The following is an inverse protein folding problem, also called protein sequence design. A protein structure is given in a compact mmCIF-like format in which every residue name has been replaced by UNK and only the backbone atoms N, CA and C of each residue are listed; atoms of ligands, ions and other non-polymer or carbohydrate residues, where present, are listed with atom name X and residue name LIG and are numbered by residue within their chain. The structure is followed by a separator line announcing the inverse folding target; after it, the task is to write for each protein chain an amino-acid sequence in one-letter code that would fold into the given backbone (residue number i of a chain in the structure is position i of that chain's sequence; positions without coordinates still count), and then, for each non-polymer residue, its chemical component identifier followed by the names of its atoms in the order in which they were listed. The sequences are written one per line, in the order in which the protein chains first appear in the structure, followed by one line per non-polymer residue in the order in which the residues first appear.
data_IF_292083967208
#
_entry.id   IF_292083967208
#
_cell.length_a   1.000
_cell.length_b   1.000
_cell.length_c   1.000
_cell.angle_alpha   90.00
_cell.angle_beta   90.00
_cell.angle_gamma   90.00
#
_symmetry.space_group_name_H-M   'P 1'
#
loop_
_entity.id
_entity.type
_entity.pdbx_description
1 polymer ?
#
# COMPACT_ATOMS: atom_id res chain seq x y z
N UNK A 1 -11.69 -1.05 11.44
CA UNK A 1 -11.52 -0.96 10.58
C UNK A 1 -9.81 -0.21 10.69
N UNK A 2 -9.76 0.42 11.41
CA UNK A 2 -8.60 1.44 12.05
C UNK A 2 -7.63 1.03 11.89
N UNK A 3 -7.72 -0.35 13.43
CA UNK A 3 -6.43 -1.14 13.62
C UNK A 3 -5.77 -1.78 12.36
N UNK A 4 -6.70 -2.44 11.29
CA UNK A 4 -6.40 -3.37 10.88
C UNK A 4 -5.21 -3.00 9.93
N UNK A 5 -5.55 -1.67 9.12
CA UNK A 5 -4.38 -1.21 8.45
C UNK A 5 -3.24 -0.86 9.25
N UNK A 6 -3.20 -0.09 9.99
CA UNK A 6 -2.40 0.12 11.05
C UNK A 6 -1.37 -0.93 11.27
N UNK A 7 -2.38 -2.09 11.80
CA UNK A 7 -1.68 -3.87 12.09
C UNK A 7 -0.50 -4.27 11.20
N UNK A 8 -1.49 -4.05 9.92
CA UNK A 8 -0.86 -4.63 8.75
C UNK A 8 0.56 -4.01 8.40
N UNK A 9 0.55 -2.72 8.69
CA UNK A 9 2.26 -2.17 7.97
C UNK A 9 3.07 -2.03 9.13
N UNK A 10 2.90 -2.19 10.25
CA UNK A 10 3.51 -2.86 11.18
C UNK A 10 3.69 -4.18 11.42
N UNK A 11 3.00 -4.99 11.37
CA UNK A 11 3.42 -6.28 11.19
C UNK A 11 4.94 -7.07 11.05
N UNK A 12 5.14 -7.79 11.63
CA UNK A 12 6.68 -8.13 11.49
C UNK A 12 7.64 -7.14 11.29
N UNK A 13 8.00 -6.38 12.16
CA UNK A 13 8.65 -4.86 12.29
C UNK A 13 8.48 -4.69 10.89
N UNK A 14 7.40 -3.94 9.88
CA UNK A 14 7.97 -3.45 8.88
C UNK A 14 8.28 -2.08 9.72
N UNK A 15 7.89 -1.75 9.93
CA UNK A 15 8.48 0.01 11.22
C UNK A 15 9.19 0.12 10.78
N UNK A 16 9.83 -1.16 11.32
CA UNK A 16 11.95 -0.52 11.47
C UNK A 16 12.34 -0.45 9.99
N UNK A 17 11.81 -0.48 9.20
CA UNK A 17 11.94 -0.27 7.42
C UNK A 17 11.65 1.16 7.28
N UNK A 18 10.86 1.95 7.77
CA UNK A 18 10.49 3.30 7.45
C UNK A 18 10.68 4.19 8.77
N UNK A 19 10.86 3.65 10.11
CA UNK A 19 11.27 4.54 10.92
C UNK A 19 10.01 4.40 11.93
N UNK A 20 10.68 4.40 13.25
CA UNK A 20 8.94 4.71 14.24
C UNK A 20 8.90 5.90 14.03
N UNK A 21 9.76 7.15 14.08
CA UNK A 21 8.75 8.74 13.90
C UNK A 21 7.67 9.20 12.53
N UNK A 22 7.93 8.18 11.91
CA UNK A 22 6.86 8.19 10.72
C UNK A 22 5.84 7.33 10.88
N UNK A 23 6.13 6.23 11.23
CA UNK A 23 5.42 4.93 11.94
C UNK A 23 4.05 5.69 12.93
N UNK A 24 4.60 6.45 13.95
CA UNK A 24 3.85 7.96 14.88
C UNK A 24 3.18 8.83 14.04
N UNK A 25 3.49 9.34 13.47
CA UNK A 25 3.03 10.38 12.26
C UNK A 25 2.00 9.27 11.74
N UNK A 26 2.39 8.65 10.81
CA UNK A 26 1.03 7.78 10.14
C UNK A 26 -0.39 7.09 11.25
N UNK A 27 0.43 6.86 12.01
CA UNK A 27 -0.96 6.17 13.16
C UNK A 27 -1.70 7.71 13.80
N UNK A 28 -1.00 8.88 13.87
CA UNK A 28 -1.86 9.89 14.63
C UNK A 28 -1.35 10.14 15.81
N UNK A 29 -0.57 9.11 16.53
CA UNK A 29 0.42 9.52 17.79
C UNK A 29 0.78 10.55 17.80
N UNK A 30 1.66 10.93 17.63
CA UNK A 30 2.52 12.22 16.97
C UNK A 30 1.45 13.17 17.54
N UNK A 31 1.94 14.06 18.58
CA UNK A 31 0.89 15.46 18.70
C UNK A 31 1.48 16.50 17.58
N UNK A 32 0.84 15.94 16.65
CA UNK A 32 0.97 15.86 15.16
C UNK A 32 0.07 17.11 15.18
N UNK A 33 -0.37 18.44 13.94
CA UNK A 33 -1.16 18.81 13.42
C UNK A 33 -2.21 18.19 12.78
N UNK A 34 -1.78 16.15 12.28
CA UNK A 34 -2.54 15.40 11.86
C UNK A 34 -3.38 13.79 12.98
N UNK A 35 -4.32 14.16 13.57
CA UNK A 35 -5.69 13.48 14.30
C UNK A 35 -5.55 12.33 13.49
N UNK A 36 -5.77 12.27 12.76
CA UNK A 36 -6.17 11.04 11.88
C UNK A 36 -5.27 9.76 11.34
N UNK A 37 -5.51 8.36 11.66
CA UNK A 37 -4.22 7.24 11.37
C UNK A 37 -4.79 7.17 9.51
N UNK A 38 -3.19 7.69 9.24
CA UNK A 38 -3.30 8.21 7.67
C UNK A 38 -3.10 6.58 6.83
N UNK A 39 -2.43 5.09 7.58
CA UNK A 39 -2.84 3.57 7.35
C UNK A 39 -3.93 3.51 6.37
N UNK A 40 -5.30 4.04 7.18
CA UNK A 40 -6.91 3.62 6.20
C UNK A 40 -6.63 4.33 4.90
N UNK A 41 -6.10 5.75 4.44
CA UNK A 41 -5.84 5.87 3.70
C UNK A 41 -4.85 5.56 2.35
N UNK A 42 -3.92 5.21 2.89
CA UNK A 42 -3.35 4.50 2.03
C UNK A 42 -3.34 3.07 1.85
N UNK A 43 -3.99 2.21 2.36
CA UNK A 43 -4.41 0.89 2.67
C UNK A 43 -5.12 1.03 1.74
N UNK A 44 -6.35 1.82 1.80
CA UNK A 44 -7.82 1.83 1.00
C UNK A 44 -7.33 1.69 -0.12
N UNK A 45 -6.49 2.88 -0.63
CA UNK A 45 -5.90 3.56 -2.10
C UNK A 45 -5.30 2.33 -2.09
N UNK A 46 -4.48 1.50 -1.83
CA UNK A 46 -3.50 0.42 -2.50
C UNK A 46 -4.72 -1.06 -2.52
N UNK A 47 -5.46 -1.24 -1.62
CA UNK A 47 -6.65 -2.33 -1.73
C UNK A 47 -7.60 -1.67 -3.13
N UNK A 48 -7.99 -0.77 -3.34
CA UNK A 48 -8.42 0.06 -4.60
C UNK A 48 -7.96 -0.27 -5.73
N UNK A 49 -6.79 -0.01 -5.59
CA UNK A 49 -5.88 -0.19 -6.68
C UNK A 49 -5.66 -2.13 -7.41
N UNK A 50 -5.35 -2.77 -5.69
CA UNK A 50 -5.46 -3.79 -6.22
C UNK A 50 -6.28 -4.60 -7.08
N UNK A 51 -7.72 -4.24 -6.36
CA UNK A 51 -9.29 -4.84 -7.06
C UNK A 51 -8.80 -4.42 -8.46
N UNK A 52 -8.54 -3.07 -8.61
CA UNK A 52 -9.23 -2.78 -10.13
C UNK A 52 -7.74 -3.80 -11.52
N UNK A 53 -6.68 -3.60 -10.44
CA UNK A 53 -5.53 -4.20 -11.47
C UNK A 53 -6.10 -5.97 -11.62
N UNK A 54 -6.70 -6.42 -10.64
CA UNK A 54 -6.84 -8.03 -10.75
C UNK A 54 -8.47 -8.31 -11.10
N UNK A 55 -9.26 -7.09 -11.10
CA UNK A 55 -10.51 -7.19 -11.89
C UNK A 55 -9.84 -6.94 -13.68
N UNK A 56 -9.19 -6.00 -13.86
CA UNK A 56 -8.91 -6.33 -15.22
C UNK A 56 -7.93 -7.39 -16.00
N UNK A 57 -7.09 -7.79 -14.94
CA UNK A 57 -6.55 -9.05 -15.48
C UNK A 57 -7.49 -10.35 -15.86
N UNK A 58 -8.57 -10.47 -15.05
CA UNK A 58 -9.43 -11.89 -14.66
C UNK A 58 -10.42 -11.37 -16.13
N UNK A 59 -11.23 -10.10 -15.80
CA UNK A 59 -12.48 -9.72 -16.82
C UNK A 59 -11.77 -9.02 -18.13
N UNK A 60 -11.29 -8.42 -18.36
CA UNK A 60 -10.23 -8.24 -19.69
C UNK A 60 -9.38 -8.82 -20.11
N UNK A 61 -8.47 -9.02 -19.52
CA UNK A 61 -7.50 -10.34 -20.47
C UNK A 61 -8.27 -11.90 -20.46
N UNK A 62 -8.98 -12.30 -19.58
CA UNK A 62 -9.61 -13.30 -19.55
C UNK A 62 -10.98 -13.69 -20.61
N UNK A 63 -12.14 -12.91 -20.12
CA UNK A 63 -13.14 -12.70 -20.95
C UNK A 63 -13.22 -12.53 -22.38
N UNK A 64 -12.61 -11.19 -22.40
CA UNK A 64 -12.76 -10.52 -23.70
C UNK A 64 -11.28 -10.56 -24.44
N UNK A 65 -10.63 -10.59 -24.57
CA UNK A 65 -9.49 -11.23 -25.20
C UNK A 65 -9.18 -12.64 -25.56
N UNK A 66 -10.11 -13.42 -24.99
CA UNK A 66 -10.17 -14.70 -24.97
C UNK A 66 -9.13 -15.78 -25.64
N UNK A 67 -7.97 -15.33 -25.47
CA UNK A 67 -6.33 -15.62 -25.79
C UNK A 67 -5.77 -16.74 -25.02
N UNK A 68 -6.09 -17.99 -25.00
CA UNK A 68 -5.09 -18.52 -24.10
C UNK A 68 -4.14 -18.27 -23.66
N UNK A 69 -3.37 -18.08 -24.57
CA UNK A 69 -1.59 -17.39 -23.72
C UNK A 69 -1.40 -16.68 -23.04
N UNK A 70 -2.78 -15.88 -22.34
CA UNK A 70 -2.82 -14.42 -21.76
C UNK A 70 -3.07 -15.14 -19.85
N UNK A 71 -3.38 -16.25 -19.55
CA UNK A 71 -3.58 -16.92 -18.63
C UNK A 71 -2.84 -17.84 -18.63
N UNK A 72 -1.34 -17.18 -18.45
CA UNK A 72 0.19 -17.99 -18.06
C UNK A 72 0.57 -17.38 -16.78
N UNK A 73 0.99 -18.26 -16.38
CA UNK A 73 2.31 -17.19 -15.08
C UNK A 73 3.19 -16.31 -15.22
N UNK A 74 3.56 -16.28 -16.28
CA UNK A 74 3.77 -14.89 -17.06
C UNK A 74 2.72 -13.43 -16.78
N UNK A 75 2.52 -13.58 -17.16
CA UNK A 75 0.78 -12.20 -17.11
C UNK A 75 0.88 -11.39 -16.02
N UNK A 76 1.08 -12.92 -15.30
CA UNK A 76 0.44 -13.19 -13.73
C UNK A 76 1.67 -12.09 -12.84
N UNK A 77 2.74 -12.62 -13.11
CA UNK A 77 3.48 -12.23 -12.90
C UNK A 77 3.76 -11.00 -13.22
N UNK A 78 3.37 -10.25 -14.09
CA UNK A 78 3.62 -8.95 -14.97
C UNK A 78 2.54 -8.40 -14.10
N UNK A 79 1.62 -8.51 -13.91
CA UNK A 79 0.87 -8.13 -13.33
C UNK A 79 0.44 -7.92 -12.00
N UNK A 80 1.21 -8.80 -10.91
CA UNK A 80 1.52 -8.55 -9.88
C UNK A 80 2.88 -7.49 -9.43
N UNK A 81 3.84 -7.40 -10.73
CA UNK A 81 4.74 -6.56 -10.35
C UNK A 81 4.21 -5.21 -11.08
N UNK A 82 3.32 -5.03 -11.82
CA UNK A 82 2.53 -3.38 -11.71
C UNK A 82 1.80 -2.67 -10.53
N UNK A 83 1.09 -3.92 -10.24
CA UNK A 83 0.10 -3.77 -8.98
C UNK A 83 1.08 -3.15 -7.55
N UNK A 84 2.51 -3.33 -7.69
CA UNK A 84 3.11 -3.79 -6.27
C UNK A 84 4.26 -2.00 -6.57
N UNK A 85 4.39 -1.68 -7.74
CA UNK A 85 5.00 -0.93 -8.52
C UNK A 85 3.98 0.28 -8.34
N UNK A 86 3.08 0.14 -8.58
CA UNK A 86 1.73 1.69 -8.48
C UNK A 86 1.92 1.59 -7.04
N UNK A 87 1.46 0.57 -6.14
CA UNK A 87 1.31 0.62 -5.05
C UNK A 87 2.57 1.31 -4.04
N UNK A 88 3.44 0.68 -4.43
CA UNK A 88 4.84 1.48 -4.16
C UNK A 88 5.17 3.46 -4.53
N UNK A 89 4.55 3.77 -5.58
CA UNK A 89 4.41 5.28 -6.38
C UNK A 89 3.43 6.15 -5.06
N UNK A 90 2.41 5.09 -4.84
CA UNK A 90 1.06 5.74 -4.16
C UNK A 90 1.72 5.98 -3.11
N UNK A 91 1.99 5.32 -1.92
CA UNK A 91 2.46 5.02 -0.63
C UNK A 91 3.86 5.87 -0.46
N UNK A 92 4.87 5.82 -1.08
CA UNK A 92 5.85 7.08 -1.11
C UNK A 92 5.62 8.55 -1.92
N UNK A 93 4.36 8.79 -2.65
CA UNK A 93 3.80 9.71 -2.74
C UNK A 93 3.03 10.83 -2.08
N UNK A 94 2.54 9.86 -1.49
CA UNK A 94 1.73 10.63 -0.37
C UNK A 94 2.14 10.58 1.03
N UNK A 95 2.78 10.24 0.96
CA UNK A 95 4.03 10.67 2.79
C UNK A 95 4.74 11.55 1.96
N UNK A 96 5.68 11.74 1.18
CA UNK A 96 6.33 12.54 0.41
C UNK A 96 5.79 14.10 0.38
N UNK A 97 4.39 13.84 -0.02
CA UNK A 97 3.65 15.28 -0.17
C UNK A 97 3.44 15.69 0.94
N UNK A 98 3.09 15.03 2.39
CA UNK A 98 2.80 15.76 3.72
C UNK A 98 4.49 15.96 4.38
N UNK A 99 5.12 15.25 3.93
CA UNK A 99 6.59 16.01 3.95
C UNK A 99 6.65 17.25 3.71
N UNK A 100 6.33 17.71 2.17
CA UNK A 100 6.79 19.05 1.57
C UNK A 100 5.61 19.88 1.79
N UNK A 101 5.17 19.57 2.14
CA UNK A 101 3.72 20.36 2.78
C UNK A 101 4.13 21.03 4.29
N UNK A 102 5.32 20.75 5.10
CA UNK A 102 5.69 20.77 6.52
C UNK A 102 4.23 20.15 7.30
N UNK A 103 3.54 18.90 7.11
CA UNK A 103 2.40 18.93 8.15
C UNK A 103 3.27 17.72 8.88
N UNK A 104 4.73 17.18 8.60
CA UNK A 104 5.89 16.18 9.79
C UNK A 104 6.23 17.07 11.16
N UNK A 105 5.22 17.60 11.89
CA UNK A 105 5.78 18.17 12.94
C UNK A 105 5.22 18.13 14.48
N UNK A 106 6.11 17.94 15.32
CA UNK A 106 5.40 17.77 16.66
C UNK A 106 5.33 18.79 17.71
N UNK A 107 4.08 19.35 18.05
CA UNK A 107 3.75 20.20 19.29
C UNK A 107 3.42 19.75 20.27
N UNK A 108 4.36 20.57 21.02
CA UNK A 108 4.53 20.83 22.13
C UNK A 108 2.96 21.04 23.25
N UNK A 109 3.23 20.20 23.79
CA UNK A 109 1.02 20.48 24.88
C UNK A 109 1.80 21.92 25.44
N UNK A 110 2.72 21.65 26.57
CA UNK A 110 3.45 22.53 27.17
C UNK A 110 3.48 24.23 26.47
N UNK A 111 4.28 24.43 25.52
CA UNK A 111 4.72 25.01 25.31
C UNK A 111 4.75 25.62 23.88
N UNK A 112 3.75 25.14 23.39
CA UNK A 112 3.32 24.99 21.63
C UNK A 112 4.17 25.23 20.83
N UNK A 113 5.60 24.81 21.47
CA UNK A 113 6.56 25.26 20.10
C UNK A 113 5.89 24.20 19.29
N UNK A 114 6.66 24.40 17.82
CA UNK A 114 6.59 23.49 17.07
C UNK A 114 8.16 22.38 16.82
N UNK A 115 8.25 21.47 16.42
CA UNK A 115 9.65 20.68 16.21
C UNK A 115 9.09 20.15 15.12
N UNK A 116 10.00 19.76 14.48
CA UNK A 116 10.06 18.71 13.03
C UNK A 116 10.26 17.75 13.17
N UNK A 117 9.77 16.49 12.79
CA UNK A 117 9.99 15.37 12.91
C UNK A 117 11.08 14.71 12.01
N UNK A 118 11.99 14.04 12.78
CA UNK A 118 13.35 13.38 12.11
C UNK A 118 13.04 12.65 10.72
N UNK A 119 12.16 13.17 9.80
CA UNK A 119 11.77 11.97 8.89
C UNK A 119 12.61 12.68 7.31
N UNK A 120 12.71 11.96 6.65
CA UNK A 120 14.07 12.11 5.48
C UNK A 120 13.02 11.68 4.45
N UNK A 121 13.15 12.21 3.01
CA UNK A 121 12.98 11.78 2.07
C UNK A 121 12.68 9.91 1.35
N UNK A 122 13.89 9.33 2.56
CA UNK A 122 14.52 8.20 2.28
C UNK A 122 13.36 7.69 3.21
N UNK A 123 13.35 7.74 4.22
CA UNK A 123 11.66 6.80 5.12
C UNK A 123 10.75 6.91 4.35
N UNK A 124 9.99 8.09 3.51
CA UNK A 124 9.06 7.92 2.85
C UNK A 124 9.17 7.11 1.87
N UNK A 125 10.47 6.77 1.03
CA UNK A 125 10.35 6.01 -0.06
C UNK A 125 10.61 4.31 0.56
N UNK A 126 11.14 4.24 1.51
CA UNK A 126 10.86 2.98 2.25
C UNK A 126 9.54 2.43 2.91
N UNK A 127 9.00 3.67 3.31
CA UNK A 127 7.22 3.09 3.29
C UNK A 127 6.71 2.90 2.18
N UNK A 128 6.80 3.56 0.98
CA UNK A 128 6.76 3.11 -0.38
C UNK A 128 7.02 1.42 -0.63
N UNK A 129 8.29 1.12 -0.23
CA UNK A 129 8.30 -0.18 -0.36
C UNK A 129 7.56 -1.15 0.02
N UNK A 130 6.89 -0.54 1.82
CA UNK A 130 6.43 -1.35 2.67
C UNK A 130 4.89 -1.53 2.11
N UNK A 131 4.89 0.03 1.21
CA UNK A 131 2.89 -0.50 1.05
C UNK A 131 2.97 -1.79 -0.75
N UNK A 132 4.45 -1.51 -1.32
CA UNK A 132 4.45 -2.35 -2.54
C UNK A 132 4.33 -3.77 -1.41
N UNK A 133 4.89 -4.49 -0.55
CA UNK A 133 4.52 -5.36 0.29
C UNK A 133 3.53 -5.99 0.50
N UNK A 134 2.58 -4.87 1.41
CA UNK A 134 1.43 -4.77 1.55
C UNK A 134 0.40 -5.79 0.29
N UNK A 135 0.48 -4.27 -0.72
CA UNK A 135 -0.21 -4.23 -1.91
C UNK A 135 0.39 -5.88 -2.36
N UNK A 136 1.36 -6.93 -2.47
CA UNK A 136 1.37 -8.16 -2.85
C UNK A 136 1.10 -9.17 -2.28
N UNK A 137 0.49 -9.16 -0.98
CA UNK A 137 -0.08 -9.92 -0.47
C UNK A 137 -1.77 -9.77 -0.48
N UNK A 138 -2.34 -8.09 -0.71
CA UNK A 138 -4.08 -8.13 -1.43
C UNK A 138 -3.95 -8.68 -2.32
N UNK A 139 -3.22 -8.33 -3.36
CA UNK A 139 -3.34 -9.45 -4.78
C UNK A 139 -3.30 -10.54 -4.74
N UNK A 140 -2.29 -11.50 -3.95
CA UNK A 140 -2.64 -12.81 -3.75
C UNK A 140 -3.63 -13.22 -3.03
N UNK A 141 -4.35 -12.60 -2.51
CA UNK A 141 -5.62 -12.49 -1.68
C UNK A 141 -6.92 -12.64 -2.29
N UNK A 142 -6.62 -11.19 -3.45
CA UNK A 142 -7.67 -11.43 -4.48
C UNK A 142 -7.77 -12.23 -5.35
N UNK A 143 -6.89 -12.65 -6.11
CA UNK A 143 -6.41 -13.62 -7.10
C UNK A 143 -6.50 -15.07 -6.37
N UNK A 144 -6.82 -15.16 -5.46
CA UNK A 144 -7.58 -16.48 -4.85
C UNK A 144 -8.99 -16.21 -4.51
N UNK A 145 -9.66 -15.34 -4.67
CA UNK A 145 -11.01 -14.92 -4.63
C UNK A 145 -11.34 -14.76 -5.78
N UNK A 146 -10.71 -14.70 -6.84
CA UNK A 146 -11.62 -14.20 -8.18
C UNK A 146 -11.11 -15.21 -9.16
N UNK A 147 -10.21 -16.35 -8.54
CA UNK A 147 -9.98 -17.71 -9.66
C UNK A 147 -10.95 -18.15 -9.17
N UNK A 148 -11.58 -18.61 -8.27
CA UNK A 148 -12.39 -19.54 -7.48
C UNK A 148 -13.74 -18.72 -8.20
N UNK A 149 -14.05 -18.01 -9.21
CA UNK A 149 -15.16 -16.96 -10.01
C UNK A 149 -15.16 -17.59 -11.25
N UNK A 150 -13.84 -17.79 -11.74
CA UNK A 150 -13.07 -17.83 -12.85
C UNK A 150 -12.82 -19.74 -13.65
N UNK A 151 -13.81 -20.01 -14.31
CA UNK A 151 -13.65 -21.31 -14.92
C UNK A 151 -12.43 -21.79 -15.95
N UNK A 152 -12.01 -20.87 -16.47
CA UNK A 152 -11.13 -20.12 -17.29
C UNK A 152 -9.72 -20.44 -17.29
N UNK A 153 -9.48 -20.27 -15.73
CA UNK A 153 -7.82 -19.98 -15.42
C UNK A 153 -7.38 -21.05 -14.73
N UNK A 154 -7.19 -22.47 -15.44
CA UNK A 154 -7.24 -23.38 -14.12
C UNK A 154 -5.30 -23.29 -14.87
N UNK A 155 -4.94 -22.68 -15.47
CA UNK A 155 -3.31 -22.82 -15.55
C UNK A 155 -2.77 -21.49 -14.23
N UNK A 156 -3.22 -21.18 -14.26
CA UNK A 156 -2.55 -19.73 -13.14
C UNK A 156 -2.50 -20.53 -11.76
N UNK A 157 -1.18 -20.36 -11.48
CA UNK A 157 -0.69 -20.58 -9.95
C UNK A 157 -1.95 -20.27 -9.09
N UNK A 158 -2.24 -20.84 -8.22
CA UNK A 158 -3.36 -21.18 -6.81
C UNK A 158 -4.80 -20.99 -7.42
#
# INVERSE_FOLDING_TARGET
MDELFGTLYTMCGLENMYGTDLADYLWGVASSVVTSNQFIGVGMATLLITLVIVLVYYFVFGKLLQKPSWGNIFTWLIALVVNSGLALLVGWQWVLSDLYQGKMVTVDEVTNATTDLTIGGFDCFMFGCTNAIVALIFFVIMTLIFKWFSRDYSRVPF
#
